data_IF_128807508310
#
_entry.id   IF_128807508310
#
_cell.length_a   1.000
_cell.length_b   1.000
_cell.length_c   1.000
_cell.angle_alpha   90.00
_cell.angle_beta   90.00
_cell.angle_gamma   90.00
#
_symmetry.space_group_name_H-M   'P 1'
#
loop_
_entity.id
_entity.type
_entity.pdbx_description
1 polymer ?
#
# COMPACT_ATOMS: atom_id res chain seq x y z
N UNK A 1 35.19 -33.23 -7.89
CA UNK A 1 35.24 -31.80 -7.04
C UNK A 1 33.66 -31.57 -7.46
N UNK A 2 32.59 -31.60 -6.67
CA UNK A 2 31.49 -30.46 -6.52
C UNK A 2 31.66 -29.50 -6.44
N UNK A 3 30.70 -28.56 -7.11
CA UNK A 3 29.86 -27.09 -7.20
C UNK A 3 30.28 -26.35 -7.93
N UNK A 4 28.54 -26.46 -8.70
CA UNK A 4 28.27 -24.73 -8.80
C UNK A 4 27.09 -25.07 -9.79
N UNK A 5 26.11 -25.46 -8.70
CA UNK A 5 24.68 -25.16 -8.73
C UNK A 5 24.39 -23.70 -8.96
N UNK A 6 24.32 -23.20 -9.76
CA UNK A 6 24.18 -21.42 -9.54
C UNK A 6 22.57 -21.19 -10.05
N UNK A 7 21.76 -21.99 -9.32
CA UNK A 7 20.47 -21.72 -9.32
C UNK A 7 20.13 -20.70 -7.88
N UNK A 8 19.93 -19.33 -8.38
CA UNK A 8 19.20 -18.73 -7.62
C UNK A 8 19.36 -17.51 -8.08
N UNK A 9 18.80 -16.96 -8.97
CA UNK A 9 18.52 -15.28 -9.56
C UNK A 9 16.76 -15.33 -8.93
N UNK A 10 16.68 -15.17 -7.59
CA UNK A 10 16.10 -15.01 -6.74
C UNK A 10 15.80 -13.53 -6.21
N UNK A 11 15.62 -12.39 -6.53
CA UNK A 11 15.04 -11.55 -6.09
C UNK A 11 15.05 -10.20 -6.99
N UNK A 12 14.05 -10.26 -7.88
CA UNK A 12 13.61 -9.23 -8.63
C UNK A 12 12.27 -8.77 -8.18
N UNK A 13 12.26 -8.25 -6.59
CA UNK A 13 11.55 -7.60 -5.57
C UNK A 13 10.98 -6.91 -6.80
N UNK A 14 9.73 -7.16 -7.34
CA UNK A 14 9.16 -6.07 -8.15
C UNK A 14 8.53 -5.02 -7.36
N UNK A 15 9.43 -4.16 -6.31
CA UNK A 15 8.76 -3.11 -5.91
C UNK A 15 8.57 -2.38 -7.21
N UNK A 16 7.26 -1.91 -7.62
CA UNK A 16 6.63 -1.68 -8.83
C UNK A 16 6.54 -0.41 -7.64
N UNK A 17 7.21 0.70 -8.25
CA UNK A 17 7.15 1.96 -7.15
C UNK A 17 5.71 2.65 -7.85
N UNK A 18 4.59 2.46 -7.19
CA UNK A 18 3.71 3.19 -7.62
C UNK A 18 3.96 4.98 -7.60
N UNK A 19 4.02 5.35 -8.64
CA UNK A 19 4.00 6.75 -8.45
C UNK A 19 3.05 7.46 -7.65
N UNK A 20 3.12 8.73 -6.68
CA UNK A 20 1.98 8.96 -5.98
C UNK A 20 0.64 9.44 -6.36
N UNK A 21 0.57 9.64 -8.09
CA UNK A 21 -0.44 9.99 -8.61
C UNK A 21 -1.70 8.36 -8.88
N UNK A 22 -1.03 7.07 -9.11
CA UNK A 22 -1.04 5.96 -9.06
C UNK A 22 -1.64 5.22 -7.85
N UNK A 23 -1.00 6.04 -6.55
CA UNK A 23 -1.29 5.39 -4.98
C UNK A 23 -2.60 6.26 -5.45
N UNK A 24 -2.60 7.44 -5.47
CA UNK A 24 -3.60 8.60 -5.39
C UNK A 24 -4.95 7.72 -6.04
N UNK A 25 -5.11 7.37 -7.28
CA UNK A 25 -5.92 6.72 -8.08
C UNK A 25 -6.68 5.42 -7.67
N UNK A 26 -5.56 4.67 -7.03
CA UNK A 26 -5.64 2.96 -6.00
C UNK A 26 -6.75 3.70 -4.96
N UNK A 27 -6.19 4.67 -4.43
CA UNK A 27 -6.95 5.14 -3.40
C UNK A 27 -8.43 5.85 -3.36
N UNK A 28 -8.42 6.18 -4.20
CA UNK A 28 -9.54 7.06 -4.57
C UNK A 28 -10.67 6.31 -4.92
N UNK A 29 -10.51 5.31 -5.86
CA UNK A 29 -11.33 4.08 -5.55
C UNK A 29 -11.54 2.94 -4.87
N UNK A 30 -10.62 3.29 -4.19
CA UNK A 30 -11.20 1.85 -2.67
C UNK A 30 -11.69 2.76 -1.57
N UNK A 31 -11.57 3.87 -1.57
CA UNK A 31 -12.01 5.28 -0.99
C UNK A 31 -13.38 5.00 -1.02
N UNK A 32 -13.78 4.89 -2.74
CA UNK A 32 -15.39 5.24 -3.08
C UNK A 32 -15.51 3.80 -2.93
N UNK A 33 -15.57 2.69 -3.07
CA UNK A 33 -15.95 1.95 -2.70
C UNK A 33 -16.47 1.36 -1.39
N UNK A 34 -15.51 2.10 -0.21
CA UNK A 34 -15.99 2.16 0.92
C UNK A 34 -16.65 3.12 1.12
N UNK A 35 -17.16 3.79 0.47
CA UNK A 35 -17.81 4.99 0.76
C UNK A 35 -17.38 6.08 1.30
N UNK A 36 -15.86 5.88 1.61
CA UNK A 36 -15.61 6.84 2.36
C UNK A 36 -14.42 7.92 1.51
N UNK A 37 -14.43 9.07 1.80
CA UNK A 37 -13.26 10.39 1.79
C UNK A 37 -12.02 10.01 2.47
N UNK A 38 -10.93 10.36 1.20
CA UNK A 38 -9.39 10.66 1.98
C UNK A 38 -9.26 11.53 3.27
N UNK A 39 -9.79 12.39 3.43
CA UNK A 39 -10.42 13.36 4.43
C UNK A 39 -11.25 12.88 5.65
N UNK A 40 -11.76 11.05 5.97
CA UNK A 40 -12.20 11.09 6.69
C UNK A 40 -11.36 9.56 6.98
N UNK A 41 -10.67 8.93 5.75
CA UNK A 41 -9.75 8.19 6.35
C UNK A 41 -8.32 8.65 7.08
N UNK A 42 -7.71 9.95 6.64
CA UNK A 42 -6.99 10.31 7.57
C UNK A 42 -6.97 10.99 8.78
N UNK A 43 -8.72 11.10 8.39
CA UNK A 43 -9.25 11.25 10.28
C UNK A 43 -9.24 10.01 11.61
N UNK A 44 -9.62 8.80 10.61
CA UNK A 44 -9.85 7.88 11.37
C UNK A 44 -8.18 7.37 11.94
N UNK A 45 -7.44 7.85 10.57
CA UNK A 45 -6.08 7.59 10.96
C UNK A 45 -5.00 7.74 12.05
N UNK A 46 -5.82 9.58 11.90
CA UNK A 46 -5.25 10.25 13.14
C UNK A 46 -5.91 9.83 14.33
N UNK A 47 -6.83 9.43 14.56
CA UNK A 47 -7.67 9.29 15.87
C UNK A 47 -7.20 7.36 16.29
N UNK A 48 -6.46 7.04 15.35
CA UNK A 48 -5.90 5.63 15.32
C UNK A 48 -7.94 4.52 15.43
N UNK A 49 -8.77 5.01 15.02
CA UNK A 49 -9.61 4.61 15.02
C UNK A 49 -10.71 4.07 13.10
N UNK A 50 -10.00 3.20 12.82
CA UNK A 50 -9.94 2.90 11.65
C UNK A 50 -12.42 2.20 11.79
N UNK A 51 -13.24 2.39 10.71
CA UNK A 51 -14.71 1.85 10.59
C UNK A 51 -14.09 0.92 10.01
N UNK A 52 -13.26 0.28 9.39
CA UNK A 52 -13.04 -1.21 9.40
C UNK A 52 -11.62 -1.58 8.86
N UNK A 53 -11.44 -3.09 9.24
CA UNK A 53 -10.35 -3.04 8.85
C UNK A 53 -9.66 -3.01 7.29
N UNK A 54 -10.42 -2.83 6.10
CA UNK A 54 -10.05 -2.56 4.72
C UNK A 54 -9.51 -0.72 4.48
N UNK A 55 -9.86 -0.18 6.01
CA UNK A 55 -9.61 1.44 5.86
C UNK A 55 -8.54 1.41 6.49
N UNK A 56 -7.93 0.71 7.67
CA UNK A 56 -6.46 0.72 7.81
C UNK A 56 -5.76 0.01 6.85
N UNK A 57 -5.71 -0.91 6.42
CA UNK A 57 -4.98 -1.69 5.23
C UNK A 57 -4.68 -0.69 4.13
N UNK A 58 -5.42 -0.12 3.98
CA UNK A 58 -5.79 1.08 2.71
C UNK A 58 -4.60 2.62 3.17
N UNK A 59 -4.87 2.87 4.69
CA UNK A 59 -3.90 3.66 5.22
C UNK A 59 -2.85 3.16 5.23
N UNK A 60 -2.06 2.16 5.89
CA UNK A 60 -0.93 1.57 5.71
C UNK A 60 -0.53 1.02 4.53
N UNK A 61 -1.07 1.09 3.34
CA UNK A 61 -0.78 0.25 2.19
C UNK A 61 -0.32 2.06 1.62
N UNK A 62 -1.17 2.79 1.88
CA UNK A 62 -0.83 4.70 1.44
C UNK A 62 0.16 5.16 2.19
N UNK A 63 1.01 5.06 3.67
CA UNK A 63 2.10 5.14 4.11
C UNK A 63 3.29 4.58 3.95
N UNK A 64 2.99 3.41 3.40
CA UNK A 64 4.32 2.50 3.02
C UNK A 64 4.50 3.18 1.61
N UNK A 65 3.71 3.17 0.66
CA UNK A 65 4.24 4.00 -0.50
C UNK A 65 4.46 5.14 -0.82
N UNK A 66 4.65 6.43 0.85
CA UNK A 66 4.83 7.33 0.63
C UNK A 66 6.51 7.46 1.11
N UNK A 67 7.10 6.64 1.82
CA UNK A 67 8.06 6.46 2.52
C UNK A 67 8.18 8.07 3.11
N UNK A 68 7.63 7.80 4.12
CA UNK A 68 8.02 9.58 5.06
C UNK A 68 8.65 9.10 5.98
#
# INVERSE_FOLDING_TARGET
MTVMDERTDHDDDQHIVWTAEEIQNVVRRELSELGLTYVELREQARRRDFSSAQANSLWVLIGDAVDL
#
